data_IF_371529379529
#
_entry.id   IF_371529379529
#
_cell.length_a   1.000
_cell.length_b   1.000
_cell.length_c   1.000
_cell.angle_alpha   90.00
_cell.angle_beta   90.00
_cell.angle_gamma   90.00
#
_symmetry.space_group_name_H-M   'P 1'
#
loop_
_entity.id
_entity.type
_entity.pdbx_description
1 polymer ?
#
# COMPACT_ATOMS: atom_id res chain seq x y z
N UNK A 1 -31.92 9.13 7.00
CA UNK A 1 -30.69 9.63 6.98
C UNK A 1 -29.83 8.38 6.99
N UNK A 2 -29.69 7.72 6.53
CA UNK A 2 -28.67 6.22 6.62
C UNK A 2 -27.93 6.31 5.51
N UNK A 3 -27.06 7.17 5.54
CA UNK A 3 -25.71 7.48 4.16
C UNK A 3 -24.59 6.93 5.46
N UNK A 4 -23.67 5.97 5.10
CA UNK A 4 -22.56 6.37 5.52
C UNK A 4 -21.67 7.07 5.24
N UNK A 5 -21.26 8.53 5.98
CA UNK A 5 -20.05 9.45 5.33
C UNK A 5 -19.11 9.13 5.47
N UNK A 6 -18.67 7.74 5.67
CA UNK A 6 -17.24 7.98 6.41
C UNK A 6 -16.63 6.80 4.81
N UNK A 7 -17.20 6.58 4.23
CA UNK A 7 -17.08 5.29 2.82
C UNK A 7 -15.93 6.43 2.13
N UNK A 8 -15.01 6.37 2.06
CA UNK A 8 -13.50 6.71 1.42
C UNK A 8 -13.02 6.21 0.85
N UNK A 9 -12.30 6.54 -0.25
CA UNK A 9 -11.57 6.04 -1.06
C UNK A 9 -9.87 6.30 -0.54
N UNK A 10 -8.70 5.31 -0.74
CA UNK A 10 -7.84 5.84 -0.29
C UNK A 10 -6.88 5.79 -1.88
N UNK A 11 -6.11 7.24 -1.32
CA UNK A 11 -5.05 7.35 -2.58
C UNK A 11 -3.86 8.05 -1.67
N UNK A 12 -2.71 8.21 -2.08
CA UNK A 12 -1.59 8.42 -1.74
C UNK A 12 -1.27 10.03 -2.86
N UNK A 13 -0.30 10.47 -2.72
CA UNK A 13 0.34 11.78 -3.73
C UNK A 13 1.74 12.25 -3.27
N UNK A 14 2.43 12.47 -4.10
CA UNK A 14 3.49 13.50 -4.09
C UNK A 14 3.25 14.87 -3.64
N UNK A 15 3.46 15.70 -3.04
CA UNK A 15 3.59 17.03 -3.35
C UNK A 15 4.97 17.93 -3.59
N UNK A 16 5.62 17.54 -4.30
CA UNK A 16 7.32 18.13 -4.67
C UNK A 16 6.92 19.52 -4.99
N UNK A 17 7.66 20.24 -4.56
CA UNK A 17 7.00 21.31 -4.78
C UNK A 17 8.43 22.60 -5.64
N UNK A 18 8.78 21.28 -6.56
CA UNK A 18 10.51 21.45 -7.08
C UNK A 18 9.77 20.97 -8.47
N UNK A 19 8.93 20.35 -9.29
CA UNK A 19 8.27 19.93 -10.30
C UNK A 19 8.57 18.70 -10.77
N UNK A 20 8.93 17.75 -9.27
CA UNK A 20 8.73 16.31 -9.07
C UNK A 20 8.02 15.37 -10.01
N UNK A 21 6.78 15.83 -9.51
CA UNK A 21 5.48 14.93 -9.87
C UNK A 21 5.35 13.47 -10.60
N UNK A 22 5.42 12.46 -9.22
CA UNK A 22 5.75 11.35 -9.45
C UNK A 22 6.87 10.65 -9.07
N UNK A 23 7.87 11.78 -8.88
CA UNK A 23 9.38 10.82 -8.43
C UNK A 23 9.19 10.54 -6.73
N UNK A 24 8.94 9.08 -6.90
CA UNK A 24 8.92 8.69 -5.43
C UNK A 24 9.87 7.76 -4.74
N UNK A 25 11.48 8.47 -6.07
CA UNK A 25 12.96 6.98 -5.94
C UNK A 25 13.28 7.27 -4.73
N UNK A 26 14.15 6.59 -3.67
CA UNK A 26 14.66 7.03 -2.01
C UNK A 26 15.87 7.26 -2.68
N UNK A 27 16.81 6.74 -3.52
CA UNK A 27 17.83 6.90 -3.96
C UNK A 27 18.25 8.40 -4.61
N UNK A 28 17.43 8.49 -5.36
CA UNK A 28 17.38 10.15 -6.20
C UNK A 28 16.75 10.89 -5.79
N UNK A 29 16.04 10.92 -5.02
CA UNK A 29 15.13 12.00 -4.45
C UNK A 29 15.89 13.42 -4.24
N UNK A 30 15.34 14.28 -4.42
CA UNK A 30 16.27 15.63 -4.98
C UNK A 30 15.49 16.59 -3.46
N UNK A 31 14.48 16.18 -2.51
CA UNK A 31 13.76 16.92 -1.55
C UNK A 31 12.57 17.24 -2.08
N UNK A 32 11.60 17.91 -0.95
CA UNK A 32 10.49 18.42 -0.52
C UNK A 32 10.26 19.59 -1.45
N UNK A 33 11.28 20.88 -0.71
CA UNK A 33 11.55 22.27 -1.60
C UNK A 33 12.64 22.68 -1.70
N UNK A 34 12.60 23.81 -2.69
CA UNK A 34 13.84 24.19 -3.23
C UNK A 34 14.88 23.91 -2.13
N UNK A 35 15.08 24.88 -0.97
CA UNK A 35 16.34 24.58 -0.18
C UNK A 35 16.71 23.20 -0.13
N UNK A 36 15.86 22.40 0.10
CA UNK A 36 16.24 20.73 0.34
C UNK A 36 16.99 20.37 -1.06
N UNK A 37 16.94 21.30 -2.18
CA UNK A 37 18.03 20.85 -3.10
C UNK A 37 19.16 20.67 -3.03
N UNK A 38 19.86 21.20 -1.87
CA UNK A 38 21.41 21.14 -1.60
C UNK A 38 21.32 19.65 -0.06
N UNK A 39 22.29 18.80 -0.39
CA UNK A 39 22.11 17.53 0.52
C UNK A 39 22.53 17.98 2.06
N UNK A 40 23.26 18.46 2.27
CA UNK A 40 23.13 18.74 3.98
C UNK A 40 22.22 19.64 4.69
N UNK A 41 21.49 20.84 3.88
CA UNK A 41 20.19 21.05 4.12
C UNK A 41 19.30 19.71 4.13
N UNK A 42 19.26 19.18 3.57
CA UNK A 42 17.70 18.40 3.18
C UNK A 42 18.21 16.93 4.66
N UNK A 43 19.63 17.14 4.51
CA UNK A 43 19.86 15.98 6.07
C UNK A 43 19.39 16.51 7.38
N UNK A 44 19.50 17.78 7.32
CA UNK A 44 19.38 18.63 8.37
C UNK A 44 17.39 18.22 9.41
N UNK A 45 17.78 17.92 10.77
CA UNK A 45 16.36 18.22 11.50
C UNK A 45 16.20 19.68 11.80
N UNK A 46 14.73 20.51 10.94
CA UNK A 46 14.37 22.10 11.04
C UNK A 46 15.37 22.70 10.90
N UNK A 47 16.00 23.03 10.10
CA UNK A 47 16.50 24.06 9.80
C UNK A 47 15.18 25.29 8.74
N UNK A 48 16.23 25.65 7.70
CA UNK A 48 15.46 26.21 6.39
C UNK A 48 14.08 25.89 5.72
N UNK A 49 14.13 24.55 6.30
CA UNK A 49 12.74 23.73 5.19
C UNK A 49 12.30 22.89 7.04
N UNK A 50 10.95 22.73 6.78
CA UNK A 50 9.90 22.04 7.94
C UNK A 50 10.48 21.22 7.98
N UNK A 51 10.75 20.07 7.03
CA UNK A 51 10.17 18.89 6.68
C UNK A 51 11.58 18.41 6.61
N UNK A 52 12.67 18.63 6.05
CA UNK A 52 14.22 18.24 5.93
C UNK A 52 14.38 16.78 6.06
N UNK A 53 14.97 16.48 7.12
CA UNK A 53 15.30 14.93 7.26
C UNK A 53 13.82 13.79 7.64
N UNK A 54 12.77 14.62 8.21
CA UNK A 54 11.63 14.13 8.04
C UNK A 54 10.68 13.68 6.88
N UNK A 55 11.30 14.18 5.73
CA UNK A 55 10.62 14.24 4.57
C UNK A 55 10.79 12.45 3.75
N UNK A 56 9.93 12.07 3.27
CA UNK A 56 10.05 11.04 2.38
C UNK A 56 9.71 11.72 0.79
N UNK A 57 10.08 10.86 -0.21
CA UNK A 57 9.78 10.83 -1.79
C UNK A 57 8.27 11.28 -1.81
N UNK A 58 7.34 10.82 -1.26
CA UNK A 58 6.04 10.44 -1.07
C UNK A 58 5.54 9.49 -2.28
N UNK A 59 4.05 9.35 -1.92
CA UNK A 59 3.19 8.12 -2.24
C UNK A 59 2.74 8.66 -3.93
N UNK A 60 2.19 7.48 -4.89
CA UNK A 60 1.47 7.54 -5.86
C UNK A 60 -0.19 7.45 -5.72
N UNK A 61 -0.71 8.39 -6.49
CA UNK A 61 -2.97 7.24 -6.22
C UNK A 61 -2.71 6.50 -7.89
N UNK A 62 -2.97 5.79 -7.59
CA UNK A 62 -3.50 4.53 -7.84
C UNK A 62 -5.02 4.27 -8.85
N UNK A 63 -5.54 4.50 -9.97
CA UNK A 63 -6.62 4.24 -10.13
C UNK A 63 -7.15 3.34 -11.10
N UNK A 64 -7.88 2.26 -11.06
CA UNK A 64 -8.27 1.50 -12.03
C UNK A 64 -9.54 2.05 -13.09
N UNK A 65 -8.90 2.15 -13.79
CA UNK A 65 -9.82 2.39 -14.67
C UNK A 65 -9.95 1.23 -16.28
N UNK A 66 -11.31 1.58 -16.60
CA UNK A 66 -11.39 0.41 -17.89
C UNK A 66 -10.46 1.05 -19.29
N UNK A 67 -10.24 2.27 -19.03
CA UNK A 67 -9.42 2.47 -20.28
C UNK A 67 -8.64 4.15 -19.75
N UNK A 68 -8.02 4.42 -20.63
CA UNK A 68 -7.05 5.87 -20.15
C UNK A 68 -7.77 7.21 -20.74
N UNK A 69 -9.02 7.32 -20.22
CA UNK A 69 -9.73 8.41 -20.56
C UNK A 69 -10.23 9.03 -19.41
N UNK A 70 -10.37 10.46 -19.46
CA UNK A 70 -10.79 11.21 -18.63
C UNK A 70 -12.57 10.87 -18.02
N UNK A 71 -13.31 10.23 -18.62
CA UNK A 71 -14.31 9.33 -17.87
C UNK A 71 -14.41 8.37 -17.51
N UNK A 72 -13.76 7.31 -17.91
CA UNK A 72 -13.47 6.04 -17.13
C UNK A 72 -12.37 6.50 -15.91
N UNK A 73 -11.28 7.54 -16.11
CA UNK A 73 -10.81 7.85 -14.79
C UNK A 73 -11.49 8.35 -13.57
N UNK A 74 -13.02 9.45 -14.04
CA UNK A 74 -13.19 10.03 -12.91
C UNK A 74 -14.70 9.02 -12.54
N UNK A 75 -14.96 7.87 -13.50
CA UNK A 75 -16.23 7.44 -12.67
C UNK A 75 -15.05 6.02 -11.60
N UNK A 76 -14.01 5.92 -12.01
CA UNK A 76 -13.16 4.99 -10.93
C UNK A 76 -13.30 5.74 -9.90
N UNK A 77 -12.77 7.13 -9.88
CA UNK A 77 -12.65 7.90 -8.48
C UNK A 77 -13.75 7.88 -7.65
N UNK A 78 -14.90 8.04 -8.23
CA UNK A 78 -16.33 7.94 -7.67
C UNK A 78 -16.62 6.56 -7.55
N UNK A 79 -16.02 5.82 -8.23
CA UNK A 79 -16.79 4.47 -7.47
C UNK A 79 -15.77 3.82 -6.18
N UNK A 80 -14.97 4.90 -5.92
CA UNK A 80 -13.38 4.00 -5.30
C UNK A 80 -12.65 3.32 -5.44
N UNK A 81 -12.77 2.98 -6.89
CA UNK A 81 -11.54 1.95 -7.23
C UNK A 81 -10.48 1.84 -7.14
N UNK A 82 -9.76 2.55 -6.03
CA UNK A 82 -8.09 3.28 -6.41
C UNK A 82 -7.57 3.31 -5.31
N UNK A 83 -6.14 2.83 -4.74
CA UNK A 83 -5.28 2.68 -4.07
C UNK A 83 -4.00 3.59 -3.96
N UNK A 84 -3.21 3.97 -3.44
CA UNK A 84 -2.68 4.84 -2.44
C UNK A 84 -0.82 3.67 -2.42
N UNK A 85 0.57 4.06 -2.82
CA UNK A 85 0.99 3.90 -2.46
C UNK A 85 2.08 4.55 -1.78
N UNK A 86 3.04 4.05 -0.33
CA UNK A 86 4.00 5.05 -0.37
C UNK A 86 5.20 5.41 -0.62
N UNK A 87 5.70 4.93 -1.63
CA UNK A 87 6.86 5.34 -2.58
C UNK A 87 6.53 4.57 -4.05
N UNK A 88 6.84 3.42 -4.45
CA UNK A 88 7.19 2.74 -5.37
C UNK A 88 6.00 2.27 -6.12
N UNK A 89 5.36 1.95 -7.70
CA UNK A 89 4.56 1.50 -8.21
C UNK A 89 3.76 0.29 -8.16
N UNK A 90 4.05 -0.58 -7.06
CA UNK A 90 2.95 -1.40 -6.40
C UNK A 90 2.01 -1.83 -7.40
N UNK A 91 1.17 -2.50 -7.86
CA UNK A 91 -0.15 -2.68 -8.44
C UNK A 91 -1.21 -3.60 -7.77
N UNK A 92 -1.61 -3.24 -6.44
CA UNK A 92 -2.53 -4.19 -5.49
C UNK A 92 -4.27 -4.04 -6.26
N UNK A 93 -4.74 -5.73 -5.95
CA UNK A 93 -5.66 -5.66 -6.49
C UNK A 93 -6.41 -6.87 -5.28
N UNK A 94 -8.08 -5.74 -4.97
CA UNK A 94 -8.81 -6.75 -3.95
C UNK A 94 -10.23 -6.68 -4.88
N UNK A 95 -10.84 -7.87 -4.48
CA UNK A 95 -12.36 -7.74 -4.52
C UNK A 95 -12.71 -8.38 -3.58
N UNK A 96 -14.08 -8.58 -3.70
CA UNK A 96 -14.64 -9.51 -1.95
C UNK A 96 -16.24 -9.93 -2.68
N UNK A 97 -16.16 -11.63 -2.23
CA UNK A 97 -17.67 -12.39 -2.86
C UNK A 97 -17.66 -13.43 -2.06
N UNK A 98 -18.09 -14.12 -2.43
CA UNK A 98 -18.71 -15.56 -1.82
C UNK A 98 -18.54 -17.23 -2.40
N UNK A 99 -18.00 -16.96 -3.99
CA UNK A 99 -17.69 -17.60 -4.80
C UNK A 99 -16.62 -17.77 -5.30
N UNK A 100 -15.30 -17.43 -5.03
CA UNK A 100 -14.16 -17.47 -5.62
C UNK A 100 -13.61 -18.91 -5.58
N UNK A 101 -13.49 -19.08 -6.81
CA UNK A 101 -12.91 -20.34 -7.00
C UNK A 101 -11.27 -20.48 -6.21
N UNK A 102 -11.29 -21.54 -6.17
CA UNK A 102 -9.98 -22.43 -5.28
C UNK A 102 -8.61 -21.71 -6.42
N UNK A 103 -8.72 -22.06 -7.48
CA UNK A 103 -7.59 -21.61 -8.57
C UNK A 103 -7.20 -20.21 -8.82
N UNK A 104 -7.83 -19.39 -8.51
CA UNK A 104 -7.95 -17.90 -8.88
C UNK A 104 -7.19 -17.22 -9.03
N UNK A 105 -5.75 -17.65 -8.72
CA UNK A 105 -4.58 -17.22 -8.82
C UNK A 105 -4.02 -17.81 -9.89
N UNK A 106 -3.97 -19.09 -10.51
CA UNK A 106 -3.83 -19.49 -11.60
C UNK A 106 -4.17 -19.02 -12.83
N UNK A 107 -5.23 -18.39 -12.75
CA UNK A 107 -5.83 -18.18 -13.75
C UNK A 107 -5.28 -16.81 -14.24
N UNK A 108 -5.25 -16.74 -16.40
CA UNK A 108 -5.08 -15.83 -16.99
C UNK A 108 -5.01 -13.85 -16.74
N UNK A 109 -6.23 -14.45 -16.27
CA UNK A 109 -6.90 -12.73 -15.79
C UNK A 109 -7.88 -13.03 -14.93
N UNK A 110 -7.10 -12.55 -13.59
CA UNK A 110 -7.33 -12.96 -11.94
C UNK A 110 -8.50 -11.59 -12.09
N UNK A 111 -8.50 -10.45 -12.96
CA UNK A 111 -9.41 -9.45 -12.47
C UNK A 111 -10.34 -9.51 -13.09
N UNK A 112 -10.89 -10.06 -14.27
CA UNK A 112 -11.78 -10.46 -15.14
C UNK A 112 -12.78 -11.38 -14.17
N UNK A 113 -11.43 -12.93 -13.72
CA UNK A 113 -12.94 -13.27 -12.11
C UNK A 113 -12.87 -12.75 -11.46
N UNK A 114 -11.97 -11.66 -11.00
CA UNK A 114 -12.92 -10.77 -9.50
C UNK A 114 -14.00 -10.07 -10.05
N UNK A 115 -13.98 -9.59 -11.49
CA UNK A 115 -15.10 -8.80 -11.55
C UNK A 115 -16.31 -9.24 -11.61
N UNK A 116 -15.94 -10.59 -12.07
CA UNK A 116 -17.43 -11.49 -12.71
C UNK A 116 -18.05 -12.26 -11.28
N UNK A 117 -17.22 -12.44 -9.92
CA UNK A 117 -17.22 -13.12 -8.83
C UNK A 117 -17.59 -12.38 -7.65
N UNK A 118 -17.51 -11.17 -7.60
CA UNK A 118 -17.17 -10.16 -6.75
C UNK A 118 -17.15 -8.90 -6.51
N UNK A 119 -17.56 -7.97 -5.86
CA UNK A 119 -16.98 -6.61 -6.00
C UNK A 119 -15.89 -6.00 -5.50
N UNK A 120 -15.34 -4.83 -6.34
CA UNK A 120 -14.06 -4.95 -6.53
C UNK A 120 -13.53 -3.38 -5.23
N UNK A 121 -12.40 -3.47 -4.91
CA UNK A 121 -12.26 -2.09 -4.00
C UNK A 121 -13.31 -1.15 -3.80
N UNK A 122 -13.50 -0.47 -2.71
CA UNK A 122 -14.29 0.77 -2.84
C UNK A 122 -15.96 0.36 -2.73
N UNK A 123 -16.05 -0.95 -3.59
CA UNK A 123 -17.48 -1.25 -3.53
C UNK A 123 -18.08 -1.66 -1.77
N UNK A 124 -19.16 -1.81 -2.10
CA UNK A 124 -19.73 -2.81 -0.70
C UNK A 124 -20.64 -4.32 -0.88
N UNK A 125 -20.52 -5.30 0.19
CA UNK A 125 -20.33 -6.36 0.22
C UNK A 125 -21.61 -6.26 0.92
N UNK A 126 -22.90 -6.82 0.10
CA UNK A 126 -24.26 -7.38 0.64
C UNK A 126 -24.66 -8.72 0.54
N UNK A 127 -25.56 -9.14 1.63
CA UNK A 127 -25.45 -10.81 1.20
C UNK A 127 -24.98 -11.80 2.07
N UNK A 128 -24.92 -12.76 1.00
CA UNK A 128 -24.09 -14.15 1.43
C UNK A 128 -24.84 -15.39 1.82
N UNK A 129 -25.05 -16.59 1.25
CA UNK A 129 -24.92 -17.71 1.62
C UNK A 129 -25.01 -17.88 3.22
N UNK A 130 -26.18 -18.37 3.98
CA UNK A 130 -26.29 -18.88 5.06
C UNK A 130 -24.85 -19.30 6.43
N UNK A 131 -24.83 -18.38 7.00
CA UNK A 131 -23.38 -19.67 7.48
C UNK A 131 -21.91 -19.12 7.22
N UNK A 132 -21.86 -18.76 5.88
CA UNK A 132 -20.62 -18.26 5.30
C UNK A 132 -20.34 -17.11 5.30
N UNK A 133 -18.44 -17.43 5.39
CA UNK A 133 -17.61 -16.01 5.39
C UNK A 133 -17.51 -15.53 3.72
N UNK A 134 -17.14 -13.96 4.17
CA UNK A 134 -17.09 -13.59 2.55
C UNK A 134 -15.42 -13.87 2.25
N UNK A 135 -15.42 -14.34 1.04
CA UNK A 135 -14.26 -14.34 0.34
C UNK A 135 -13.13 -12.93 -0.20
N UNK A 136 -12.44 -12.89 0.20
CA UNK A 136 -11.24 -11.84 -0.51
C UNK A 136 -10.32 -12.39 -1.63
N UNK A 137 -10.49 -12.02 -2.71
CA UNK A 137 -9.84 -12.26 -3.52
C UNK A 137 -8.51 -11.45 -4.11
N UNK A 138 -7.52 -11.13 -3.61
CA UNK A 138 -6.06 -10.17 -3.42
C UNK A 138 -5.37 -10.53 -4.10
N UNK A 139 -4.49 -9.82 -4.72
CA UNK A 139 -3.30 -9.91 -5.46
C UNK A 139 -2.65 -8.49 -5.92
N UNK A 140 -1.46 -8.50 -5.60
CA UNK A 140 -0.29 -7.11 -5.66
C UNK A 140 0.91 -7.95 -6.73
N UNK A 141 1.43 -7.02 -8.08
CA UNK A 141 2.47 -7.01 -8.49
C UNK A 141 3.51 -6.19 -8.36
N UNK A 142 4.61 -6.21 -7.81
CA UNK A 142 5.49 -5.57 -7.63
C UNK A 142 5.77 -4.26 -8.95
N UNK A 143 6.61 -2.94 -7.93
CA UNK A 143 7.48 -2.34 -8.92
C UNK A 143 8.73 -2.84 -9.84
N UNK A 144 8.80 -3.12 -11.17
CA UNK A 144 9.88 -3.70 -11.70
C UNK A 144 10.94 -2.79 -11.92
N UNK A 145 10.81 -1.81 -11.16
CA UNK A 145 12.03 -0.84 -10.94
C UNK A 145 12.72 -0.40 -9.30
N UNK A 146 11.63 -1.19 -8.63
CA UNK A 146 11.99 -1.52 -7.31
C UNK A 146 12.08 -2.58 -6.77
N UNK A 147 11.91 -2.42 -4.70
CA UNK A 147 12.09 -3.75 -3.89
C UNK A 147 10.78 -4.86 -4.11
N UNK A 148 11.23 -5.37 -4.33
CA UNK A 148 9.80 -7.29 -4.63
C UNK A 148 8.72 -7.61 -3.73
N UNK A 149 7.64 -7.59 -3.49
CA UNK A 149 6.70 -8.01 -2.27
C UNK A 149 7.50 -8.64 -1.12
N UNK A 150 7.37 -8.03 0.13
CA UNK A 150 7.49 -8.74 0.97
C UNK A 150 6.40 -10.11 1.20
N UNK A 151 5.29 -9.69 1.68
CA UNK A 151 3.70 -10.25 1.89
C UNK A 151 2.33 -9.42 1.64
N UNK A 152 1.34 -9.82 1.39
CA UNK A 152 0.00 -8.93 1.39
C UNK A 152 -0.66 -9.22 2.64
N UNK A 153 -1.44 -8.10 3.57
CA UNK A 153 -2.12 -8.34 4.17
C UNK A 153 -3.84 -7.90 3.91
N UNK A 154 -4.56 -8.13 4.78
CA UNK A 154 -5.79 -7.73 4.90
C UNK A 154 -6.24 -7.36 5.90
N UNK A 155 -6.41 -6.18 6.10
CA UNK A 155 -7.03 -5.47 7.53
C UNK A 155 -8.29 -5.52 7.46
N UNK A 156 -8.86 -6.47 8.48
CA UNK A 156 -10.43 -6.29 8.68
C UNK A 156 -10.58 -4.89 9.75
N UNK A 157 -11.24 -4.29 9.84
CA UNK A 157 -12.02 -3.37 10.94
C UNK A 157 -13.49 -3.74 10.86
N UNK A 158 -13.76 -3.40 12.67
CA UNK A 158 -15.37 -3.58 12.81
C UNK A 158 -15.84 -2.59 13.76
N UNK A 159 -17.19 -2.92 13.99
CA UNK A 159 -17.76 -1.83 15.36
C UNK A 159 -18.38 -3.29 16.46
N UNK A 160 -17.57 -3.28 17.01
CA UNK A 160 -18.46 -4.86 17.87
C UNK A 160 -19.71 -3.81 18.72
N UNK A 161 -20.98 -4.85 19.47
CA UNK A 161 -21.70 -4.50 20.54
C UNK A 161 -21.04 -2.88 21.44
N UNK A 162 -21.83 -2.16 21.35
CA UNK A 162 -21.59 -1.03 22.38
C UNK A 162 -20.99 0.26 21.39
N UNK A 163 -20.41 0.19 20.41
CA UNK A 163 -19.78 0.85 19.25
C UNK A 163 -18.50 1.38 19.59
N UNK A 164 -17.69 0.27 19.79
CA UNK A 164 -16.35 -0.28 20.19
C UNK A 164 -15.59 -0.30 18.81
N UNK A 165 -14.64 -0.09 18.17
CA UNK A 165 -14.04 0.20 16.67
C UNK A 165 -13.26 -0.93 17.27
N UNK A 166 -12.98 -2.01 16.33
CA UNK A 166 -11.81 -2.92 16.32
C UNK A 166 -11.16 -3.26 15.25
N UNK A 167 -9.90 -3.26 15.19
CA UNK A 167 -9.30 -4.18 13.62
C UNK A 167 -8.01 -5.37 13.84
N UNK A 168 -8.31 -5.78 12.94
CA UNK A 168 -6.85 -7.04 13.12
C UNK A 168 -6.61 -7.13 11.89
N UNK A 169 -5.36 -7.39 11.50
CA UNK A 169 -4.43 -7.87 10.45
C UNK A 169 -3.74 -9.13 10.32
N UNK A 170 -4.21 -9.60 8.89
CA UNK A 170 -4.23 -11.14 8.44
C UNK A 170 -3.07 -11.13 7.49
N UNK A 171 -2.09 -11.85 7.70
CA UNK A 171 -0.80 -12.12 6.51
C UNK A 171 -1.27 -13.23 5.70
N UNK A 172 -1.56 -12.88 4.63
CA UNK A 172 -3.01 -14.04 3.37
C UNK A 172 -1.88 -14.35 2.73
N UNK A 173 -0.60 -13.77 2.05
CA UNK A 173 0.15 -14.28 0.85
C UNK A 173 1.58 -13.75 1.39
N UNK A 174 2.29 -14.40 0.85
CA UNK A 174 3.88 -14.02 1.08
C UNK A 174 4.68 -14.71 2.20
N UNK A 175 5.76 -14.66 2.77
CA UNK A 175 6.28 -15.62 3.84
C UNK A 175 6.36 -14.63 4.91
N UNK A 176 5.48 -15.08 6.21
CA UNK A 176 5.86 -14.58 6.96
C UNK A 176 7.54 -15.21 7.94
N UNK A 177 8.29 -14.50 8.18
CA UNK A 177 9.40 -14.91 8.47
C UNK A 177 10.79 -15.42 7.44
N UNK A 178 12.06 -14.90 7.36
CA UNK A 178 12.29 -14.93 8.73
C UNK A 178 13.88 -14.16 8.54
N UNK A 179 14.49 -12.73 9.11
CA UNK A 179 16.25 -12.53 9.04
C UNK A 179 16.54 -12.53 7.81
N UNK A 180 15.84 -11.43 6.44
CA UNK A 180 16.77 -10.76 5.95
C UNK A 180 17.01 -9.73 6.61
N UNK A 181 18.47 -8.96 6.38
CA UNK A 181 18.45 -7.78 6.95
C UNK A 181 19.22 -6.78 5.47
N UNK A 182 18.98 -5.73 6.06
CA UNK A 182 19.26 -4.96 4.56
C UNK A 182 20.76 -4.21 5.25
N UNK A 183 21.59 -4.76 3.92
CA UNK A 183 23.07 -4.48 4.10
C UNK A 183 23.35 -2.98 3.93
N UNK A 184 23.68 -2.13 5.21
CA UNK A 184 23.50 -0.40 5.16
C UNK A 184 24.75 -0.28 4.48
N UNK A 185 25.56 -0.86 3.57
CA UNK A 185 26.48 -0.24 2.98
C UNK A 185 25.75 -0.16 1.33
N UNK A 186 25.38 -1.41 0.92
CA UNK A 186 24.96 -1.90 -0.58
C UNK A 186 23.08 -1.28 -1.03
N UNK A 187 22.84 -1.47 0.42
CA UNK A 187 20.61 -2.03 -0.05
C UNK A 187 20.49 -3.15 -0.29
N UNK A 188 21.78 -4.29 -0.36
CA UNK A 188 21.01 -5.21 -0.63
C UNK A 188 20.06 -6.08 0.61
N UNK A 189 19.12 -6.70 0.43
CA UNK A 189 17.81 -7.39 1.07
C UNK A 189 18.76 -8.76 0.91
N UNK A 190 18.65 -9.87 2.33
CA UNK A 190 19.49 -10.97 2.23
C UNK A 190 17.92 -11.93 2.20
N UNK A 191 16.86 -11.47 2.46
CA UNK A 191 15.78 -12.50 2.25
C UNK A 191 14.75 -12.74 0.92
N UNK A 192 14.27 -13.23 1.09
CA UNK A 192 13.76 -13.27 -0.15
C UNK A 192 12.27 -12.31 -0.24
N UNK A 193 11.43 -12.38 -1.67
CA UNK A 193 10.46 -11.58 -1.96
C UNK A 193 9.93 -11.95 -2.93
N UNK A 194 8.90 -11.47 -4.09
CA UNK A 194 8.17 -12.23 -4.98
C UNK A 194 7.96 -10.82 -5.87
N UNK A 195 7.55 -11.53 -7.21
CA UNK A 195 6.98 -10.20 -8.19
C UNK A 195 5.74 -10.10 -7.96
N UNK A 196 5.02 -11.25 -7.87
CA UNK A 196 3.26 -11.22 -7.41
C UNK A 196 3.02 -12.16 -6.93
N UNK A 197 2.26 -11.70 -5.86
CA UNK A 197 1.34 -12.16 -4.55
C UNK A 197 -0.01 -12.12 -4.97
N UNK A 198 -0.36 -13.60 -4.68
CA UNK A 198 -2.42 -13.70 -4.85
C UNK A 198 -2.39 -14.65 -3.86
N UNK A 199 -3.79 -14.36 -3.17
CA UNK A 199 -4.66 -15.28 -1.98
C UNK A 199 -6.24 -15.06 -2.25
N UNK A 200 -7.00 -16.26 -1.91
CA UNK A 200 -8.66 -16.30 -1.80
C UNK A 200 -8.23 -16.40 -0.05
N UNK A 201 -8.94 -15.55 0.60
CA UNK A 201 -8.65 -15.58 1.59
C UNK A 201 -10.16 -14.99 2.18
N UNK A 202 -10.24 -16.58 3.33
CA UNK A 202 -11.50 -16.42 4.09
C UNK A 202 -11.65 -15.95 5.26
N UNK A 203 -12.57 -14.97 5.69
CA UNK A 203 -12.22 -14.41 7.01
C UNK A 203 -12.80 -15.30 8.40
N UNK A 204 -11.93 -16.35 8.89
CA UNK A 204 -12.19 -17.02 9.89
C UNK A 204 -13.09 -16.52 11.18
N UNK A 205 -12.96 -14.88 11.92
CA UNK A 205 -13.68 -14.33 12.45
C UNK A 205 -15.08 -13.70 11.82
N UNK A 206 -15.80 -13.79 10.76
CA UNK A 206 -16.89 -13.05 10.07
C UNK A 206 -17.82 -13.15 11.11
N UNK A 207 -18.21 -12.39 11.40
CA UNK A 207 -19.44 -11.73 11.92
C UNK A 207 -20.77 -10.98 11.44
N UNK A 208 -21.67 -12.00 10.68
CA UNK A 208 -23.07 -11.55 9.93
C UNK A 208 -23.57 -10.49 10.20
N UNK A 209 -23.59 -10.34 11.47
CA UNK A 209 -24.29 -8.68 12.31
C UNK A 209 -23.35 -7.98 12.86
N UNK A 210 -22.23 -8.09 12.77
CA UNK A 210 -20.94 -7.01 12.46
C UNK A 210 -21.10 -5.85 11.56
N UNK A 211 -21.15 -4.88 11.38
CA UNK A 211 -20.44 -3.66 10.39
C UNK A 211 -18.68 -3.94 10.03
N UNK A 212 -18.21 -4.07 9.15
CA UNK A 212 -17.02 -4.58 8.87
C UNK A 212 -16.38 -3.58 7.67
N UNK A 213 -15.26 -3.59 7.12
CA UNK A 213 -14.70 -3.24 6.41
C UNK A 213 -13.09 -3.69 5.81
N UNK A 214 -12.73 -4.17 5.09
CA UNK A 214 -11.77 -5.10 4.69
C UNK A 214 -10.93 -4.02 3.79
N UNK A 215 -9.63 -4.01 3.92
CA UNK A 215 -8.39 -3.62 2.80
C UNK A 215 -7.28 -4.25 2.27
N UNK A 216 -6.71 -4.36 1.91
CA UNK A 216 -5.61 -4.72 1.20
C UNK A 216 -4.62 -3.73 1.76
N UNK A 217 -3.47 -4.14 2.07
CA UNK A 217 -1.92 -4.18 2.16
C UNK A 217 -0.92 -4.85 1.74
N UNK A 218 -0.25 -4.61 0.62
CA UNK A 218 1.10 -4.80 -0.01
C UNK A 218 2.51 -4.26 0.54
N UNK A 219 3.21 -5.30 1.17
CA UNK A 219 4.10 -4.71 1.47
C UNK A 219 5.52 -5.08 0.46
N UNK A 220 6.38 -4.32 0.62
CA UNK A 220 7.18 -4.42 -0.13
C UNK A 220 8.64 -4.91 0.95
N UNK A 221 9.94 -5.89 0.35
CA UNK A 221 11.30 -5.78 1.29
C UNK A 221 11.17 -4.61 1.78
N UNK A 222 12.18 -4.50 2.80
CA UNK A 222 13.27 -3.52 3.22
C UNK A 222 13.86 -2.86 2.44
N UNK A 223 14.45 -1.73 2.10
CA UNK A 223 15.65 -1.28 1.23
C UNK A 223 15.94 0.01 2.36
N UNK A 224 17.13 0.68 1.78
CA UNK A 224 17.51 1.99 2.15
C UNK A 224 16.92 3.36 1.65
N UNK A 225 16.56 3.67 3.20
CA UNK A 225 15.77 4.87 2.80
C UNK A 225 16.53 6.22 2.55
N UNK A 226 16.27 7.15 1.80
CA UNK A 226 16.80 8.31 0.86
C UNK A 226 18.04 8.70 1.52
N UNK A 227 17.67 9.21 2.89
CA UNK A 227 18.57 9.53 3.67
C UNK A 227 19.95 8.69 3.94
N UNK A 228 19.88 7.67 3.96
CA UNK A 228 20.61 6.10 4.37
C UNK A 228 21.44 6.33 3.01
N UNK A 229 20.58 5.96 1.83
CA UNK A 229 20.92 5.89 0.29
C UNK A 229 22.07 6.84 0.00
N UNK A 230 21.44 8.24 0.09
CA UNK A 230 22.47 9.14 -0.44
C UNK A 230 23.69 9.24 0.22
N UNK A 231 24.04 8.98 1.50
CA UNK A 231 24.80 9.36 2.65
C UNK A 231 25.89 7.91 2.24
N UNK A 232 25.57 6.71 2.00
CA UNK A 232 26.09 5.52 1.36
C UNK A 232 26.87 5.51 0.45
N UNK A 233 26.39 6.46 -0.66
CA UNK A 233 26.68 6.27 -1.86
C UNK A 233 27.73 7.34 -2.07
N UNK A 234 28.44 7.91 -1.28
CA UNK A 234 29.31 8.91 -0.98
C UNK A 234 30.63 7.84 -0.34
N UNK A 235 31.93 8.71 -0.08
CA UNK A 235 32.95 8.10 0.17
C UNK A 235 33.28 8.26 2.04
N UNK A 236 33.63 7.24 2.39
CA UNK A 236 32.72 7.52 3.89
C UNK A 236 33.89 9.00 4.67
N UNK A 237 34.66 9.37 3.99
CA UNK A 237 35.27 10.71 4.17
C UNK A 237 35.27 11.85 3.43
N UNK A 238 34.29 11.88 2.73
CA UNK A 238 33.25 12.59 1.94
C UNK A 238 32.24 12.73 2.42
N UNK A 239 31.45 12.10 3.86
CA UNK A 239 30.15 12.24 4.03
C UNK A 239 30.20 13.39 4.83
N UNK A 240 28.90 14.00 4.83
CA UNK A 240 28.56 15.32 5.56
C UNK A 240 28.23 14.72 6.80
N UNK A 241 28.89 15.22 8.09
CA UNK A 241 28.60 15.07 9.74
C UNK A 241 26.98 14.76 9.78
N UNK A 242 25.91 16.07 8.90
CA UNK A 242 25.07 15.18 9.09
C UNK A 242 24.12 13.76 8.89
N UNK A 243 25.19 13.02 8.36
CA UNK A 243 25.29 11.64 7.81
C UNK A 243 25.14 10.66 8.98
N UNK A 244 25.29 11.23 10.49
CA UNK A 244 25.20 10.68 11.51
C UNK A 244 24.48 11.32 12.05
N UNK A 245 22.83 10.45 12.08
CA UNK A 245 21.87 11.11 12.66
C UNK A 245 21.44 10.28 13.14
N UNK A 246 19.98 9.91 13.57
CA UNK A 246 18.57 8.98 14.09
C UNK A 246 17.51 9.08 13.25
N UNK A 247 17.64 9.55 11.86
CA UNK A 247 16.66 9.06 11.68
C UNK A 247 16.58 7.53 10.98
N UNK A 248 15.41 6.67 10.87
CA UNK A 248 15.73 5.19 10.20
C UNK A 248 16.50 4.91 9.04
N UNK A 249 17.47 3.78 8.96
CA UNK A 249 18.36 3.75 7.63
C UNK A 249 17.63 3.39 6.32
N UNK A 250 16.57 2.30 7.14
CA UNK A 250 15.73 1.38 5.97
C UNK A 250 14.09 1.82 6.26
N UNK A 251 13.44 1.34 4.94
CA UNK A 251 11.77 1.77 4.66
C UNK A 251 11.70 0.58 4.33
N UNK A 252 10.18 0.26 4.65
CA UNK A 252 9.56 -0.76 4.15
C UNK A 252 8.08 -0.22 3.25
N UNK A 253 8.18 0.42 1.73
CA UNK A 253 7.36 0.71 0.65
C UNK A 253 5.83 -0.47 0.82
N UNK A 254 4.96 0.49 0.99
CA UNK A 254 3.75 -0.16 0.58
C UNK A 254 2.58 0.31 -0.47
N UNK A 255 1.79 -0.63 -0.05
CA UNK A 255 -0.35 0.80 -0.85
C UNK A 255 -0.87 -0.46 -0.61
N UNK A 256 -2.23 0.72 -0.27
CA UNK A 256 -3.72 0.51 0.18
C UNK A 256 -4.11 0.82 -0.08
N UNK A 257 -5.03 -0.75 -0.53
CA UNK A 257 -6.27 -0.65 -1.39
C UNK A 257 -7.19 0.57 -0.86
N UNK A 258 -8.53 1.40 -1.62
CA UNK A 258 -9.83 1.67 -1.09
C UNK A 258 -10.55 0.07 -0.33
N UNK A 259 -11.00 0.25 1.18
CA UNK A 259 -11.78 -0.50 1.49
C UNK A 259 -13.18 -1.30 0.76
N UNK A 260 -13.82 -2.41 0.93
CA UNK A 260 -14.76 -2.71 0.66
C UNK A 260 -15.24 -2.87 2.06
N UNK A 261 -16.94 -2.52 1.90
CA UNK A 261 -17.41 -2.50 3.07
C UNK A 261 -18.46 -3.43 2.75
N UNK A 262 -18.84 -4.17 4.37
CA UNK A 262 -20.01 -4.92 4.66
C UNK A 262 -21.01 -4.64 5.65
N UNK A 263 -22.19 -4.52 5.42
CA UNK A 263 -23.12 -4.10 6.17
C UNK A 263 -24.06 -4.94 6.42
N UNK A 264 -24.51 -5.45 7.72
CA UNK A 264 -25.15 -6.59 8.22
C UNK A 264 -26.49 -6.13 7.55
N UNK A 265 -27.09 -7.18 6.98
CA UNK A 265 -28.85 -7.34 6.51
C UNK A 265 -29.89 -6.66 7.73
N UNK A 266 -31.10 -5.63 7.65
CA UNK A 266 -32.10 -5.51 8.29
C UNK A 266 -33.13 -6.06 8.80
#
# INVERSE_FOLDING_TARGET
>A
MGVNSYKMGVIASTDGHISTAGDTHEHGWPGHLAPETDFETRLSDRGSSPFGLTSNPGGLAGVWAVENSRDAIFESLRRKEVFGTTGTRIMPRLFAGWDFANNACEMDDRAAHGYARGIPMGGDLSGGPAGAAPQLFVSALQDTHAAQLQKLQVIKGWIADGGQAHYKVFDVAGRENQKGEVDLQTGAWSGTGSADLCAVFEDPEFDPAEASYYYLRAVEVPTLRWSWAQCVALPADERPDACDNDAPKTIQEMAWTSPIWYLPPD
#
